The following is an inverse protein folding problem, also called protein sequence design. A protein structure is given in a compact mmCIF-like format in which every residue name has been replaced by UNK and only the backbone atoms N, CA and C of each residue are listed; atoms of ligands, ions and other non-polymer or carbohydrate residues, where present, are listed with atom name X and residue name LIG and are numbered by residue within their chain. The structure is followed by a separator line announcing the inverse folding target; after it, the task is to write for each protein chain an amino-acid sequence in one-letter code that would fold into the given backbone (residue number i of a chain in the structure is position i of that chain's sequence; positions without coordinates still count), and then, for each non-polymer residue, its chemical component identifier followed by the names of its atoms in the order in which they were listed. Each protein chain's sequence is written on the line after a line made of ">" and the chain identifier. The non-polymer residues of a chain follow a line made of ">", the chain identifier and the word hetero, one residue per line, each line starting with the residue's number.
data_IF_322036758570
#
_entry.id   IF_322036758570
#
_cell.length_a   1.000
_cell.length_b   1.000
_cell.length_c   1.000
_cell.angle_alpha   90.00
_cell.angle_beta   90.00
_cell.angle_gamma   90.00
#
_symmetry.space_group_name_H-M   'P 1'
#
loop_
_entity.id
_entity.type
_entity.pdbx_description
1 polymer ?
#
# COMPACT_ATOMS: atom_id res chain seq x y z
N UNK A 1 3.48 12.14 3.98
CA UNK A 1 3.86 11.34 2.84
C UNK A 1 5.01 11.69 3.05
N UNK A 2 6.11 11.17 2.57
CA UNK A 2 7.57 11.63 2.95
C UNK A 2 8.31 11.89 1.30
N UNK A 3 7.11 12.04 0.31
CA UNK A 3 7.56 12.16 -1.09
C UNK A 3 8.75 10.67 -2.19
N UNK A 4 8.62 9.31 -1.24
CA UNK A 4 9.63 8.52 -1.23
C UNK A 4 8.56 6.86 -1.17
N UNK A 5 8.30 6.43 -2.03
CA UNK A 5 7.16 5.01 -1.90
C UNK A 5 7.76 4.08 -0.93
N UNK A 6 9.26 4.09 -0.58
CA UNK A 6 9.37 2.63 -0.06
C UNK A 6 9.58 3.43 1.45
N UNK A 7 9.64 4.51 2.24
CA UNK A 7 9.67 5.23 3.50
C UNK A 7 8.26 5.31 3.52
N UNK A 8 7.08 5.45 3.06
CA UNK A 8 5.98 5.84 2.98
C UNK A 8 5.25 4.33 3.29
N UNK A 9 5.86 3.41 2.55
CA UNK A 9 5.38 1.55 3.17
C UNK A 9 6.19 1.58 4.80
N UNK A 10 7.06 1.85 4.97
CA UNK A 10 7.96 1.75 6.25
C UNK A 10 7.53 2.54 7.45
N UNK A 11 6.85 3.55 6.91
CA UNK A 11 5.90 4.39 7.98
C UNK A 11 4.34 3.63 7.81
N UNK A 12 3.61 2.86 7.30
CA UNK A 12 2.88 2.13 7.43
C UNK A 12 3.33 0.98 8.45
N UNK A 13 4.22 0.50 8.27
CA UNK A 13 4.80 -0.88 8.63
C UNK A 13 5.02 -0.42 10.66
N UNK A 14 5.87 0.97 10.89
CA UNK A 14 5.25 1.05 12.16
C UNK A 14 4.12 1.99 12.43
N UNK A 15 3.20 1.92 12.20
CA UNK A 15 2.06 2.68 12.29
C UNK A 15 1.78 4.33 12.11
N UNK A 16 3.40 4.83 11.57
CA UNK A 16 3.07 6.15 11.97
C UNK A 16 1.87 6.54 10.69
N UNK A 17 1.76 5.44 9.54
CA UNK A 17 0.75 6.18 8.76
C UNK A 17 -0.51 4.68 8.67
N UNK A 18 -1.82 4.94 8.83
CA UNK A 18 -2.50 3.91 8.28
C UNK A 18 -3.05 3.75 7.48
N UNK A 19 -2.36 4.21 6.06
CA UNK A 19 -2.48 3.88 5.26
C UNK A 19 -1.72 4.30 3.61
N UNK A 20 -1.25 3.64 3.04
CA UNK A 20 -0.41 3.89 1.48
C UNK A 20 -1.14 3.61 0.64
N UNK A 21 -1.40 4.50 -0.38
CA UNK A 21 -1.64 3.87 -1.76
C UNK A 21 -0.99 4.12 -2.92
N UNK A 22 -0.40 3.53 -4.08
CA UNK A 22 0.17 5.08 -5.66
C UNK A 22 0.22 3.79 -6.16
N UNK A 23 -0.14 4.64 -7.82
CA UNK A 23 0.27 4.01 -9.09
C UNK A 23 1.57 4.35 -9.58
N UNK A 24 1.72 3.55 -10.70
CA UNK A 24 2.89 3.98 -11.58
C UNK A 24 3.98 4.01 -10.77
N UNK A 25 4.40 2.56 -9.96
CA UNK A 25 6.03 2.72 -9.24
C UNK A 25 6.96 1.90 -9.93
N UNK A 26 8.03 1.91 -10.19
CA UNK A 26 9.08 0.92 -10.52
C UNK A 26 8.90 0.01 -9.46
N UNK A 27 9.24 -1.08 -9.64
CA UNK A 27 9.46 -2.52 -8.70
C UNK A 27 10.24 -2.37 -7.74
N UNK A 28 11.57 -1.19 -8.13
CA UNK A 28 11.99 -0.94 -6.97
C UNK A 28 11.94 0.26 -6.11
N UNK A 29 11.07 1.13 -6.64
CA UNK A 29 10.26 1.92 -5.67
C UNK A 29 9.60 1.02 -4.40
N UNK A 30 8.84 0.32 -4.44
CA UNK A 30 8.04 -0.39 -3.49
C UNK A 30 8.24 -1.70 -3.20
N UNK A 31 9.27 -2.27 -3.21
CA UNK A 31 9.09 -4.01 -3.74
C UNK A 31 10.12 -4.41 -1.55
N UNK A 32 11.04 -3.45 -1.60
CA UNK A 32 11.31 -3.79 0.23
C UNK A 32 10.03 -3.38 0.88
N UNK A 33 9.93 -2.21 0.90
CA UNK A 33 8.80 -1.49 1.66
C UNK A 33 7.84 -2.64 1.77
N UNK A 34 6.84 -2.90 0.65
CA UNK A 34 5.84 -3.89 0.63
C UNK A 34 6.13 -4.81 1.87
N UNK A 35 7.47 -5.56 1.14
CA UNK A 35 7.79 -6.97 1.93
C UNK A 35 7.68 -6.54 3.74
N UNK A 36 8.73 -5.24 4.03
CA UNK A 36 8.57 -4.62 5.43
C UNK A 36 7.15 -4.42 5.88
N UNK A 37 6.29 -4.05 5.20
CA UNK A 37 4.80 -3.66 5.36
C UNK A 37 4.15 -4.77 5.46
N UNK A 38 3.97 -5.66 5.16
CA UNK A 38 3.65 -6.89 5.39
C UNK A 38 3.89 -7.85 6.41
N UNK A 39 5.23 -8.09 6.71
CA UNK A 39 5.70 -9.03 7.97
C UNK A 39 5.04 -7.79 9.12
N UNK A 40 4.92 -6.68 9.23
CA UNK A 40 4.88 -5.83 10.19
C UNK A 40 2.90 -6.49 10.38
N UNK A 41 2.10 -6.88 9.51
CA UNK A 41 1.17 -7.12 9.64
C UNK A 41 0.25 -6.59 8.67
N UNK A 42 0.61 -5.34 7.76
CA UNK A 42 -0.21 -4.65 7.14
C UNK A 42 -0.90 -5.36 6.23
N UNK A 43 -2.05 -5.22 5.44
CA UNK A 43 -2.81 -5.70 4.27
C UNK A 43 -1.67 -5.04 3.11
N UNK A 44 -1.38 -5.75 2.40
CA UNK A 44 -0.57 -5.03 0.97
C UNK A 44 -0.98 -5.97 -0.24
N UNK A 45 -1.77 -4.76 -1.17
CA UNK A 45 -2.59 -5.38 -2.22
C UNK A 45 -2.85 -4.96 -3.55
N UNK A 46 -3.18 -4.77 -4.30
CA UNK A 46 -3.13 -4.37 -5.77
C UNK A 46 -4.64 -4.38 -5.93
N UNK A 47 -5.73 -4.05 -6.84
CA UNK A 47 -6.90 -3.74 -7.45
C UNK A 47 -7.06 -5.05 -7.51
N UNK A 48 -8.61 -5.11 -6.96
CA UNK A 48 -9.85 -6.49 -7.29
C UNK A 48 -9.19 -7.65 -7.29
N UNK A 49 -8.22 -7.51 -5.67
CA UNK A 49 -7.41 -8.70 -5.31
C UNK A 49 -6.40 -9.46 -6.07
N UNK A 50 -5.65 -8.47 -6.67
CA UNK A 50 -4.87 -8.64 -7.29
C UNK A 50 -3.45 -8.58 -6.09
N UNK A 51 -2.28 -9.05 -7.12
CA UNK A 51 -1.31 -8.95 -5.77
C UNK A 51 -0.77 -7.28 -6.04
N UNK A 52 0.28 -6.85 -5.19
CA UNK A 52 0.60 -5.38 -5.42
C UNK A 52 1.44 -5.24 -6.26
N UNK A 53 1.36 -4.21 -7.17
CA UNK A 53 2.90 -4.26 -8.35
C UNK A 53 2.55 -2.93 -8.15
N UNK A 54 3.73 -2.65 -10.07
CA UNK A 54 3.28 -0.99 -10.22
C UNK A 54 2.62 -0.31 -10.66
N UNK A 55 1.46 -1.04 -11.48
CA UNK A 55 0.46 -0.51 -11.87
C UNK A 55 -0.04 -0.19 -10.47
N UNK A 56 -0.77 -0.86 -9.50
CA UNK A 56 -1.26 -0.10 -8.23
C UNK A 56 -1.02 -0.78 -6.67
N UNK A 57 -0.72 -0.09 -5.93
CA UNK A 57 -0.61 -0.73 -4.52
C UNK A 57 -1.29 -0.36 -3.79
N UNK A 58 -1.72 -1.17 -2.55
CA UNK A 58 -2.61 -0.53 -1.28
C UNK A 58 -1.64 -0.93 -0.28
N UNK A 59 -1.04 -0.41 0.80
CA UNK A 59 -0.64 -0.70 1.91
C UNK A 59 -1.53 0.10 3.05
N UNK A 60 -2.17 -1.06 4.05
CA UNK A 60 -2.97 -0.19 5.26
C UNK A 60 -3.25 -1.42 6.05
N UNK A 61 -3.36 -0.58 7.54
CA UNK A 61 -3.79 -1.35 8.45
C UNK A 61 -4.56 -2.54 8.38
N UNK A 62 -5.04 -3.87 8.83
CA UNK A 62 -6.60 -4.79 8.65
C UNK A 62 -7.43 -4.09 8.69
N UNK A 63 -8.04 -3.35 9.60
CA UNK A 63 -9.17 -3.14 10.09
C UNK A 63 -9.60 -1.77 9.12
N UNK A 64 -8.97 -0.71 8.15
CA UNK A 64 -9.20 -0.32 7.46
C UNK A 64 -8.56 -0.49 5.71
N UNK A 65 -8.32 -1.52 5.81
CA UNK A 65 -7.39 -2.14 4.32
C UNK A 65 -9.19 -2.28 3.03
N UNK A 66 -9.63 -2.71 3.64
CA UNK A 66 -11.09 -3.36 2.97
C UNK A 66 -11.76 -1.96 2.59
N UNK A 67 -12.16 -1.00 3.70
CA UNK A 67 -12.96 0.02 3.72
C UNK A 67 -12.05 1.10 2.42
N UNK A 68 -11.15 1.31 2.56
CA UNK A 68 -9.92 1.68 1.75
C UNK A 68 -10.27 1.24 0.01
N UNK A 69 -9.89 0.03 0.28
CA UNK A 69 -9.89 -0.36 -1.04
C UNK A 69 -11.60 -0.13 -2.06
N UNK A 70 -12.85 -0.55 -1.42
CA UNK A 70 -13.93 -0.10 -1.85
C UNK A 70 -14.14 1.36 -2.16
N UNK A 71 -13.62 1.97 -1.53
CA UNK A 71 -13.67 3.59 -1.52
C UNK A 71 -12.79 4.22 -2.87
N UNK A 72 -11.61 3.78 -2.81
CA UNK A 72 -10.60 3.28 -4.44
C UNK A 72 -11.58 3.39 -5.54
N UNK A 73 -12.14 1.92 -5.38
CA UNK A 73 -12.87 1.80 -6.40
C UNK A 73 -13.79 1.92 -6.61
N UNK A 74 -15.13 2.86 -6.36
CA UNK A 74 -15.53 4.27 -6.30
C UNK A 74 -15.13 4.95 -6.82
N UNK A 75 -14.10 5.44 -6.41
CA UNK A 75 -13.66 7.16 -7.04
C UNK A 75 -12.93 6.53 -8.83
N UNK A 76 -12.72 5.24 -9.14
CA UNK A 76 -12.20 5.15 -10.30
C UNK A 76 -10.56 5.02 -9.89
N UNK A 77 -10.09 4.54 -9.00
CA UNK A 77 -8.63 4.66 -8.88
C UNK A 77 -7.71 3.01 -9.71
#
# INVERSE_FOLDING_TARGET
>A
RMGTASLDLCAVACGRLNAYYERRLSPWDHAAGALIAREAGARVSGLHGAAASGEFLLAAEPALAQRLENALLRLGA
#
